data_IF_389346975651
#
_entry.id   IF_389346975651
#
_cell.length_a   1.000
_cell.length_b   1.000
_cell.length_c   1.000
_cell.angle_alpha   90.00
_cell.angle_beta   90.00
_cell.angle_gamma   90.00
#
_symmetry.space_group_name_H-M   'P 1'
#
loop_
_entity.id
_entity.type
_entity.pdbx_description
1 polymer ?
#
# COMPACT_ATOMS: atom_id res chain seq x y z
N UNK A 1 15.89 -1.27 10.48
CA UNK A 1 14.72 -1.16 11.21
C UNK A 1 14.09 -3.09 11.42
N UNK A 2 14.32 -3.92 10.16
CA UNK A 2 14.00 -5.13 10.08
C UNK A 2 14.96 -6.05 10.56
N UNK A 3 16.57 -5.81 10.95
CA UNK A 3 17.43 -6.36 11.70
C UNK A 3 17.11 -6.05 13.36
N UNK A 4 16.78 -5.23 13.74
CA UNK A 4 16.12 -4.78 15.15
C UNK A 4 14.54 -5.90 15.36
N UNK A 5 13.76 -5.92 14.43
CA UNK A 5 12.40 -6.63 14.44
C UNK A 5 12.75 -7.94 14.31
N UNK A 6 13.94 -8.66 13.90
CA UNK A 6 14.26 -9.48 13.71
C UNK A 6 14.35 -10.32 15.05
N UNK A 7 15.62 -9.47 15.65
CA UNK A 7 16.25 -9.92 16.74
C UNK A 7 15.25 -9.94 17.70
N UNK A 8 14.13 -9.07 17.84
CA UNK A 8 12.91 -9.08 18.92
C UNK A 8 12.31 -10.41 18.91
N UNK A 9 11.94 -10.56 17.23
CA UNK A 9 11.46 -11.72 17.17
C UNK A 9 12.02 -13.11 17.65
N UNK A 10 13.23 -13.10 17.15
CA UNK A 10 14.08 -14.24 17.79
C UNK A 10 14.26 -14.45 19.23
N UNK A 11 14.34 -13.64 20.12
CA UNK A 11 13.78 -13.81 21.72
C UNK A 11 12.59 -14.62 22.27
N UNK A 12 11.60 -13.80 21.21
CA UNK A 12 10.22 -14.16 21.15
C UNK A 12 9.72 -15.61 20.79
N UNK A 13 10.62 -15.98 20.39
CA UNK A 13 10.49 -17.77 19.32
C UNK A 13 11.36 -18.32 20.48
N UNK A 14 12.64 -17.90 21.02
CA UNK A 14 13.30 -18.42 22.52
C UNK A 14 12.64 -18.69 23.34
N UNK A 15 11.38 -17.88 23.78
CA UNK A 15 10.64 -18.33 24.64
C UNK A 15 9.44 -19.04 24.43
N UNK A 16 9.29 -19.65 23.39
CA UNK A 16 8.42 -20.18 22.97
C UNK A 16 7.23 -20.17 22.54
N UNK A 17 7.04 -18.37 22.44
CA UNK A 17 5.96 -17.95 21.93
C UNK A 17 5.73 -17.42 20.68
N UNK A 18 4.62 -17.35 19.83
CA UNK A 18 4.85 -16.67 18.32
C UNK A 18 5.01 -14.96 18.21
N UNK A 19 5.32 -14.45 17.57
CA UNK A 19 5.60 -13.27 16.91
C UNK A 19 4.41 -12.60 15.81
N UNK A 20 3.96 -11.75 16.72
CA UNK A 20 2.82 -10.95 15.44
C UNK A 20 3.13 -9.45 15.65
N UNK A 21 3.05 -9.19 14.64
CA UNK A 21 3.08 -7.43 14.42
C UNK A 21 2.00 -6.88 13.74
N UNK A 22 1.50 -5.80 14.66
CA UNK A 22 0.53 -5.19 14.27
C UNK A 22 1.12 -4.06 13.31
N UNK A 23 0.34 -4.33 11.79
CA UNK A 23 0.79 -3.14 10.87
C UNK A 23 -0.20 -2.00 10.37
N UNK A 24 -0.30 -1.64 10.98
CA UNK A 24 -0.90 0.43 11.10
C UNK A 24 -0.90 0.44 9.24
N UNK A 25 -1.09 1.62 9.55
CA UNK A 25 -1.29 2.09 8.26
C UNK A 25 0.02 2.45 7.27
N UNK A 26 1.00 2.83 8.44
CA UNK A 26 2.47 3.28 8.30
C UNK A 26 3.08 2.04 8.50
N UNK A 27 3.92 1.16 7.82
CA UNK A 27 4.76 0.25 7.75
C UNK A 27 6.10 0.61 7.73
N UNK A 28 6.17 1.57 8.05
CA UNK A 28 8.13 2.57 7.77
C UNK A 28 8.77 1.43 8.68
N UNK A 29 9.82 1.05 7.73
CA UNK A 29 11.15 0.27 7.74
C UNK A 29 10.78 -0.89 7.79
N UNK A 30 9.18 -1.75 7.68
CA UNK A 30 9.04 -3.23 8.13
C UNK A 30 8.43 -3.36 6.73
N UNK A 31 8.11 -3.20 5.84
CA UNK A 31 6.87 -3.06 4.87
C UNK A 31 7.13 -4.46 4.03
N UNK A 32 5.85 -4.49 3.58
CA UNK A 32 5.45 -6.35 4.03
C UNK A 32 6.31 -6.61 2.30
N UNK A 33 6.69 -5.85 1.14
CA UNK A 33 6.80 -6.24 0.12
C UNK A 33 8.31 -5.88 -0.52
N UNK A 34 9.16 -5.55 0.94
CA UNK A 34 10.50 -5.12 0.84
C UNK A 34 10.92 -6.47 0.70
N UNK A 35 12.20 -6.78 0.18
CA UNK A 35 13.05 -7.74 0.03
C UNK A 35 13.33 -8.82 1.15
N UNK A 36 13.56 -7.77 2.16
CA UNK A 36 14.32 -8.59 3.65
C UNK A 36 12.98 -8.85 4.48
N UNK A 37 11.79 -8.21 4.23
CA UNK A 37 10.58 -8.79 5.12
C UNK A 37 10.55 -10.51 5.51
N UNK A 38 10.29 -11.05 4.51
CA UNK A 38 11.01 -12.73 5.12
C UNK A 38 11.76 -12.94 6.45
N UNK A 39 12.85 -12.47 6.11
CA UNK A 39 14.02 -12.45 7.29
C UNK A 39 13.71 -12.06 8.52
N UNK A 40 12.79 -11.60 8.65
CA UNK A 40 12.04 -10.91 10.20
C UNK A 40 11.64 -12.08 10.45
N UNK A 41 10.80 -13.18 9.84
CA UNK A 41 10.49 -14.24 10.76
C UNK A 41 9.31 -14.38 11.35
N UNK A 42 8.42 -13.55 11.41
CA UNK A 42 6.94 -13.38 11.93
C UNK A 42 6.23 -14.34 11.46
N UNK A 43 5.37 -15.30 12.91
CA UNK A 43 4.85 -15.82 12.56
C UNK A 43 3.10 -15.36 12.15
N UNK A 44 2.85 -13.88 12.39
CA UNK A 44 1.21 -13.36 11.90
C UNK A 44 1.48 -11.99 11.51
N UNK A 45 0.89 -11.07 10.71
CA UNK A 45 0.86 -9.81 10.30
C UNK A 45 -1.11 -9.44 10.96
N UNK A 46 -1.06 -8.18 11.52
CA UNK A 46 -2.88 -8.04 11.78
C UNK A 46 -2.49 -6.51 11.29
N UNK A 47 -4.16 -6.20 10.62
CA UNK A 47 -4.11 -5.05 9.96
C UNK A 47 -5.72 -4.86 10.21
N UNK A 48 -5.94 -3.01 10.20
CA UNK A 48 -6.96 -2.61 10.81
C UNK A 48 -8.47 -3.39 9.01
N UNK A 49 -9.49 -3.46 9.78
CA UNK A 49 -10.57 -3.69 8.66
C UNK A 49 -10.82 -1.99 8.24
N UNK A 50 -10.36 -1.45 8.69
CA UNK A 50 -11.04 -0.28 7.94
C UNK A 50 -11.55 0.33 6.94
N UNK A 51 -10.58 -0.75 6.12
CA UNK A 51 -10.70 -0.62 4.42
C UNK A 51 -10.28 -1.68 2.96
N UNK A 52 -10.36 -1.76 2.55
CA UNK A 52 -10.32 -2.87 1.73
C UNK A 52 -8.65 -2.56 1.34
N UNK A 53 -7.78 -1.55 0.69
CA UNK A 53 -6.44 -1.32 1.17
C UNK A 53 -5.57 -2.04 1.63
N UNK A 54 -5.85 -1.75 3.09
CA UNK A 54 -4.88 -2.79 4.45
C UNK A 54 -5.15 -4.10 3.86
N UNK A 55 -6.49 -4.70 4.19
CA UNK A 55 -6.58 -5.98 3.59
C UNK A 55 -6.09 -6.47 2.71
N UNK A 56 -6.15 -5.44 1.27
CA UNK A 56 -5.55 -6.12 0.15
C UNK A 56 -4.19 -6.21 0.33
N UNK A 57 -3.16 -5.22 0.81
CA UNK A 57 -1.88 -5.59 1.63
C UNK A 57 -1.38 -6.60 2.21
N UNK A 58 -1.95 -6.87 3.60
CA UNK A 58 -1.69 -8.10 3.67
C UNK A 58 -2.02 -8.97 3.46
N UNK A 59 -3.25 -9.36 2.94
CA UNK A 59 -3.60 -11.17 2.28
C UNK A 59 -2.40 -11.34 1.27
N UNK A 60 -1.58 -10.66 0.88
CA UNK A 60 -0.40 -10.96 -0.23
C UNK A 60 1.00 -11.35 0.56
N UNK A 61 1.10 -10.79 1.39
CA UNK A 61 2.40 -11.39 2.54
C UNK A 61 2.98 -12.80 2.30
N UNK A 62 4.14 -12.69 2.17
CA UNK A 62 4.97 -14.17 2.08
C UNK A 62 5.37 -14.12 3.07
N UNK A 63 5.62 -15.37 3.55
CA UNK A 63 6.72 -15.61 4.68
C UNK A 63 6.46 -15.14 6.43
N UNK A 64 4.77 -15.34 6.38
CA UNK A 64 3.76 -15.27 7.20
C UNK A 64 3.05 -16.56 7.71
N UNK A 65 2.73 -17.23 8.74
CA UNK A 65 1.75 -18.55 9.06
C UNK A 65 0.59 -17.70 8.85
N UNK A 66 0.07 -16.79 8.93
CA UNK A 66 -1.40 -16.34 8.96
C UNK A 66 -1.56 -14.59 9.02
N UNK A 67 -2.53 -13.96 8.33
CA UNK A 67 -2.66 -12.60 8.35
C UNK A 67 -4.12 -12.54 9.37
N UNK A 68 -4.41 -11.63 9.75
CA UNK A 68 -5.51 -11.28 10.62
C UNK A 68 -5.81 -9.39 10.52
N UNK A 69 -6.99 -9.63 10.69
CA UNK A 69 -7.83 -8.12 9.98
C UNK A 69 -8.76 -7.93 11.52
N UNK A 70 -8.61 -6.68 11.67
CA UNK A 70 -9.20 -5.72 13.69
C UNK A 70 -9.83 -4.81 13.14
N UNK A 71 -11.37 -5.36 13.41
CA UNK A 71 -12.29 -4.37 13.81
C UNK A 71 -11.63 -2.97 14.51
N UNK A 72 -11.69 -1.67 14.31
CA UNK A 72 -11.32 -0.44 15.37
C UNK A 72 -10.07 -0.30 16.07
N UNK A 73 -8.92 -0.70 15.57
CA UNK A 73 -8.02 -1.37 16.60
C UNK A 73 -7.45 -0.16 17.11
N UNK A 74 -7.58 1.27 16.67
CA UNK A 74 -6.93 2.35 17.41
C UNK A 74 -7.54 3.66 18.00
N UNK A 75 -8.69 3.86 17.44
CA UNK A 75 -9.24 5.52 18.40
C UNK A 75 -10.31 4.98 18.64
N UNK A 76 -10.05 4.00 20.28
CA UNK A 76 -11.65 3.99 20.61
C UNK A 76 -12.08 5.21 21.36
N UNK A 77 -11.50 5.92 21.92
CA UNK A 77 -12.37 7.10 22.84
C UNK A 77 -13.41 7.80 21.32
N UNK A 78 -12.35 7.97 19.89
CA UNK A 78 -13.30 8.62 19.11
C UNK A 78 -14.67 7.56 18.39
N UNK A 79 -14.34 6.60 18.69
CA UNK A 79 -15.54 5.72 18.41
C UNK A 79 -16.34 5.32 19.55
N UNK A 80 -15.69 4.93 20.88
CA UNK A 80 -16.82 4.37 21.70
C UNK A 80 -16.82 5.99 23.00
N UNK A 81 -17.64 6.76 22.47
CA UNK A 81 -18.45 7.76 23.69
C UNK A 81 -19.60 8.29 23.49
N UNK A 82 -19.84 8.56 24.23
CA UNK A 82 -21.85 9.13 24.56
C UNK A 82 -21.75 9.59 23.09
N UNK A 83 -23.32 9.25 22.36
CA UNK A 83 -23.76 9.84 21.14
C UNK A 83 -22.93 9.00 19.88
N UNK A 84 -21.94 8.50 19.94
CA UNK A 84 -20.83 7.89 19.20
C UNK A 84 -21.93 6.36 18.76
N UNK A 85 -21.52 6.23 17.06
CA UNK A 85 -22.20 4.94 16.64
C UNK A 85 -21.25 4.06 16.38
N UNK A 86 -20.91 3.39 17.31
CA UNK A 86 -19.67 2.10 16.80
C UNK A 86 -19.97 1.03 15.72
N UNK A 87 -21.40 0.75 15.61
CA UNK A 87 -22.09 -0.15 14.56
C UNK A 87 -21.99 0.62 13.42
N UNK A 88 -22.89 1.38 13.12
CA UNK A 88 -22.45 2.12 12.01
C UNK A 88 -21.10 1.91 11.12
N UNK A 89 -20.18 2.65 11.89
CA UNK A 89 -18.86 2.66 11.37
C UNK A 89 -18.39 1.63 11.18
N UNK A 90 -18.40 0.37 11.91
CA UNK A 90 -18.34 -0.93 11.62
C UNK A 90 -19.22 -1.51 10.79
N UNK A 91 -20.21 -1.44 10.46
CA UNK A 91 -20.84 -1.63 9.21
C UNK A 91 -20.16 -1.32 7.93
N UNK A 92 -19.84 0.07 7.76
CA UNK A 92 -19.44 0.72 6.63
C UNK A 92 -18.15 0.27 6.05
N UNK A 93 -17.05 0.00 7.42
CA UNK A 93 -15.89 -1.16 7.13
C UNK A 93 -15.92 -2.51 6.69
N UNK A 94 -16.92 -3.24 7.31
CA UNK A 94 -17.61 -4.71 6.56
C UNK A 94 -17.95 -4.33 5.08
N UNK A 95 -18.48 -3.83 5.13
CA UNK A 95 -19.30 -3.67 3.55
C UNK A 95 -17.90 -3.41 2.54
N UNK A 96 -16.58 -2.63 2.73
CA UNK A 96 -15.70 -2.61 2.30
C UNK A 96 -14.36 -3.23 2.08
N UNK A 97 -13.94 -4.06 3.43
CA UNK A 97 -13.57 -4.99 3.93
C UNK A 97 -13.73 -6.29 2.97
N UNK A 98 -14.88 -6.90 2.84
CA UNK A 98 -15.52 -7.62 2.56
C UNK A 98 -15.03 -8.46 0.60
N UNK A 99 -15.27 -6.88 0.52
CA UNK A 99 -14.80 -6.84 -1.17
C UNK A 99 -13.43 -7.50 -1.32
N UNK A 100 -12.26 -7.06 -0.56
CA UNK A 100 -11.09 -7.50 -0.20
C UNK A 100 -10.96 -9.17 -0.44
N UNK A 101 -11.64 -9.53 0.84
CA UNK A 101 -11.25 -11.12 1.28
C UNK A 101 -12.13 -11.76 0.57
N UNK A 102 -13.59 -11.53 -0.26
CA UNK A 102 -13.67 -12.33 -1.54
C UNK A 102 -12.79 -12.18 -2.65
N UNK A 103 -11.61 -11.87 -2.64
CA UNK A 103 -10.56 -11.63 -3.61
C UNK A 103 -9.69 -12.64 -3.42
N UNK A 104 -8.84 -12.15 -2.46
CA UNK A 104 -7.79 -12.73 -1.07
C UNK A 104 -8.26 -12.94 0.22
N UNK A 105 -8.41 -14.32 0.52
CA UNK A 105 -8.83 -13.89 2.08
C UNK A 105 -7.81 -13.75 3.40
N UNK A 106 -7.63 -13.55 4.13
CA UNK A 106 -7.37 -13.42 5.15
C UNK A 106 -7.92 -14.62 6.24
N UNK A 107 -6.69 -14.95 7.12
CA UNK A 107 -6.84 -15.99 7.97
C UNK A 107 -7.60 -15.73 9.35
N UNK A 108 -7.71 -14.71 9.50
CA UNK A 108 -8.79 -14.28 10.60
C UNK A 108 -9.25 -13.20 10.86
N UNK A 109 -10.45 -12.91 11.61
CA UNK A 109 -11.13 -11.40 11.87
C UNK A 109 -11.31 -11.85 13.39
N UNK A 110 -11.53 -10.42 13.75
CA UNK A 110 -12.00 -9.92 14.66
C UNK A 110 -12.22 -8.41 15.34
N UNK A 111 -12.34 -8.54 16.66
CA UNK A 111 -12.12 -7.68 17.36
C UNK A 111 -10.33 -6.65 18.12
N UNK A 112 -10.25 -5.76 17.73
CA UNK A 112 -8.65 -5.73 18.02
C UNK A 112 -8.50 -4.25 18.76
N UNK A 113 -10.02 -4.17 19.70
CA UNK A 113 -9.64 -2.95 20.85
C UNK A 113 -9.56 -3.37 22.34
N UNK A 114 -9.96 -1.99 23.02
CA UNK A 114 -10.05 -2.45 24.86
C UNK A 114 -11.87 -2.98 24.77
N UNK A 115 -11.37 -3.86 25.05
CA UNK A 115 -12.99 -4.65 25.19
C UNK A 115 -13.84 -4.14 26.67
N UNK A 116 -12.88 -3.44 27.74
CA UNK A 116 -13.87 -2.80 28.16
C UNK A 116 -14.51 -1.82 28.06
N UNK A 117 -13.83 -0.96 26.70
CA UNK A 117 -14.52 0.43 26.13
C UNK A 117 -16.05 -0.42 25.26
N UNK A 118 -15.84 -1.34 24.68
CA UNK A 118 -16.45 -2.01 23.53
C UNK A 118 -17.61 -2.78 24.17
N UNK A 119 -18.03 -3.19 25.22
CA UNK A 119 -18.90 -3.89 26.27
C UNK A 119 -19.90 -2.98 26.62
N UNK A 120 -19.70 -1.81 26.95
CA UNK A 120 -20.85 -0.22 26.79
C UNK A 120 -21.27 -0.44 25.60
N UNK A 121 -21.36 -1.10 24.76
CA UNK A 121 -21.99 -1.21 23.67
C UNK A 121 -22.18 -2.48 22.94
N UNK A 122 -23.53 -3.13 23.45
CA UNK A 122 -23.85 -4.32 23.44
C UNK A 122 -24.11 -4.90 21.98
N UNK A 123 -24.31 -3.61 21.22
CA UNK A 123 -25.43 -3.48 19.77
C UNK A 123 -23.93 -4.23 18.79
N UNK A 124 -23.01 -3.59 19.00
CA UNK A 124 -21.23 -3.70 18.60
C UNK A 124 -20.59 -4.79 18.71
N UNK A 125 -20.60 -5.33 19.51
CA UNK A 125 -20.25 -6.84 20.26
C UNK A 125 -21.15 -7.60 19.36
N UNK A 126 -22.65 -7.42 19.38
CA UNK A 126 -23.49 -8.14 18.62
C UNK A 126 -23.30 -8.38 17.23
N UNK A 127 -23.15 -7.88 16.76
CA UNK A 127 -22.64 -7.29 15.75
C UNK A 127 -21.17 -7.52 14.96
N UNK A 128 -20.26 -7.38 15.78
CA UNK A 128 -18.63 -8.12 15.51
C UNK A 128 -19.26 -9.93 15.83
N UNK A 129 -19.24 -10.26 16.37
CA UNK A 129 -19.81 -11.22 16.22
C UNK A 129 -20.78 -12.15 15.51
N UNK A 130 -21.50 -11.52 14.99
CA UNK A 130 -22.30 -11.51 13.65
C UNK A 130 -21.66 -11.54 11.86
N UNK A 131 -20.28 -10.78 12.39
CA UNK A 131 -19.32 -10.82 11.18
C UNK A 131 -18.54 -11.54 11.22
N UNK A 132 -18.05 -12.13 12.23
CA UNK A 132 -16.97 -13.45 12.65
C UNK A 132 -17.53 -14.51 12.24
N UNK A 133 -18.86 -14.84 12.18
CA UNK A 133 -19.66 -15.38 11.65
C UNK A 133 -20.03 -15.68 10.23
N UNK A 134 -20.51 -14.66 9.48
CA UNK A 134 -20.47 -14.34 8.21
C UNK A 134 -19.13 -14.49 7.65
N UNK A 135 -17.82 -14.49 8.10
CA UNK A 135 -16.31 -14.50 7.73
C UNK A 135 -16.11 -16.00 8.04
N UNK A 136 -16.36 -16.38 9.08
CA UNK A 136 -16.01 -17.99 9.13
C UNK A 136 -17.17 -18.63 7.91
N UNK A 137 -17.62 -18.52 7.64
CA UNK A 137 -18.25 -19.49 6.81
C UNK A 137 -18.10 -18.78 5.02
N UNK A 138 -17.56 -17.61 5.19
CA UNK A 138 -17.44 -16.76 3.82
C UNK A 138 -15.62 -17.85 3.27
N UNK A 139 -14.85 -17.64 4.66
CA UNK A 139 -13.84 -18.25 5.08
C UNK A 139 -13.80 -19.62 4.48
N UNK A 140 -15.02 -20.76 4.69
CA UNK A 140 -14.58 -21.81 4.18
C UNK A 140 -15.76 -22.75 2.95
N UNK A 141 -15.93 -21.42 2.41
CA UNK A 141 -16.77 -21.30 0.95
C UNK A 141 -15.05 -21.03 -0.11
N UNK A 142 -14.61 -20.59 0.11
CA UNK A 142 -13.07 -19.12 -0.41
C UNK A 142 -11.97 -19.95 -0.31
N UNK A 143 -11.34 -20.54 0.82
CA UNK A 143 -10.18 -21.35 1.35
C UNK A 143 -10.23 -22.44 0.11
N UNK A 144 -8.87 -22.14 0.05
CA UNK A 144 -8.42 -23.09 -0.98
C UNK A 144 -8.86 -23.40 -2.74
N UNK A 145 -9.52 -22.50 -2.82
CA UNK A 145 -10.47 -21.74 -4.71
C UNK A 145 -9.05 -20.48 -4.56
N UNK A 146 -8.90 -20.48 -5.68
CA UNK A 146 -8.26 -19.52 -6.73
C UNK A 146 -9.33 -18.71 -7.42
N UNK A 147 -9.56 -17.46 -7.27
CA UNK A 147 -10.07 -16.63 -8.05
C UNK A 147 -10.16 -16.51 -9.56
N UNK A 148 -10.86 -16.64 -10.43
CA UNK A 148 -10.60 -16.21 -11.83
C UNK A 148 -10.57 -14.79 -11.59
N UNK A 149 -9.09 -14.16 -11.96
CA UNK A 149 -8.46 -12.76 -12.83
C UNK A 149 -8.49 -13.04 -13.84
N UNK A 150 -9.09 -11.36 -14.57
CA UNK A 150 -8.77 -11.22 -15.80
C UNK A 150 -7.47 -11.22 -16.71
N UNK A 151 -6.67 -10.49 -15.38
CA UNK A 151 -5.20 -9.59 -15.89
C UNK A 151 -4.41 -9.58 -14.51
N UNK A 152 -2.94 -9.97 -14.65
CA UNK A 152 -2.48 -9.70 -13.18
C UNK A 152 -2.14 -7.82 -13.59
N UNK A 153 -1.99 -7.21 -12.27
CA UNK A 153 -1.67 -5.77 -11.70
C UNK A 153 -0.81 -5.81 -11.18
N UNK A 154 0.65 -5.21 -11.48
CA UNK A 154 1.37 -5.06 -10.13
C UNK A 154 1.25 -3.56 -9.80
N UNK A 155 1.26 -3.21 -8.99
CA UNK A 155 1.78 -1.83 -8.23
C UNK A 155 2.96 -1.53 -7.64
N UNK A 156 3.87 -0.78 -8.02
CA UNK A 156 4.85 -0.44 -8.01
C UNK A 156 5.39 0.74 -6.79
N UNK A 157 6.50 0.31 -5.94
CA UNK A 157 6.55 0.99 -5.05
C UNK A 157 8.38 0.95 -4.78
N UNK A 158 8.85 2.20 -3.85
CA UNK A 158 10.10 1.24 -3.37
C UNK A 158 9.55 0.75 -1.66
N UNK A 159 9.56 -0.35 -2.32
CA UNK A 159 9.46 -0.96 -0.84
C UNK A 159 10.67 -1.15 0.21
N UNK A 160 10.74 -0.88 1.36
CA UNK A 160 12.00 -0.42 1.71
C UNK A 160 12.54 0.57 2.24
N UNK A 161 11.96 1.46 1.43
CA UNK A 161 12.55 3.33 1.32
C UNK A 161 11.74 3.99 2.37
N UNK A 162 10.26 3.43 2.66
CA UNK A 162 9.15 4.52 3.42
C UNK A 162 9.78 5.23 4.34
N UNK A 163 10.78 5.14 5.03
CA UNK A 163 11.07 5.43 6.39
C UNK A 163 12.33 6.25 5.94
N UNK A 164 12.72 5.97 4.72
CA UNK A 164 13.91 7.28 4.17
C UNK A 164 13.38 8.73 3.66
N UNK A 165 11.96 8.15 2.96
CA UNK A 165 11.09 9.47 2.35
C UNK A 165 10.48 10.08 3.76
N UNK A 166 9.59 9.06 4.74
CA UNK A 166 8.76 9.55 6.01
C UNK A 166 10.05 10.22 7.06
N UNK A 167 10.90 10.18 7.08
CA UNK A 167 11.60 10.63 8.85
C UNK A 167 11.15 11.87 9.06
N UNK A 168 10.79 12.46 8.18
CA UNK A 168 10.57 14.28 8.69
C UNK A 168 8.74 14.30 8.77
N UNK A 169 8.27 13.08 8.74
CA UNK A 169 6.52 12.85 8.72
C UNK A 169 6.23 12.89 10.20
N UNK A 170 6.34 13.94 10.93
CA UNK A 170 5.98 13.37 12.27
C UNK A 170 4.07 13.33 12.76
N UNK A 171 2.95 13.23 12.04
CA UNK A 171 1.87 13.24 11.51
C UNK A 171 1.01 12.45 10.79
N UNK A 172 0.04 11.84 11.69
CA UNK A 172 -0.17 10.98 10.90
C UNK A 172 -1.18 11.87 9.61
N UNK A 173 -1.92 13.12 9.40
CA UNK A 173 -2.72 13.63 8.39
C UNK A 173 -1.75 13.69 7.08
N UNK A 174 -0.37 14.68 7.68
CA UNK A 174 0.68 14.96 6.54
C UNK A 174 0.94 13.67 5.48
N UNK A 175 1.22 12.60 6.27
CA UNK A 175 1.04 11.10 5.65
C UNK A 175 0.37 10.92 5.18
N UNK A 176 -0.71 10.90 5.55
CA UNK A 176 -2.39 10.08 5.36
C UNK A 176 -2.40 10.77 3.54
N UNK A 177 -2.25 12.15 3.63
CA UNK A 177 -2.40 12.83 2.55
C UNK A 177 -1.72 12.99 1.03
N UNK A 178 -0.15 12.58 1.62
CA UNK A 178 0.85 12.29 1.08
C UNK A 178 0.42 10.83 0.21
N UNK A 179 -0.28 9.93 0.56
CA UNK A 179 -0.22 8.39 0.21
C UNK A 179 -1.53 8.69 -0.08
N UNK A 180 -2.59 9.25 -0.48
CA UNK A 180 -4.12 9.41 -0.54
C UNK A 180 -4.34 8.94 -1.79
N UNK A 181 -2.77 9.22 -2.94
CA UNK A 181 -3.89 8.87 -4.42
C UNK A 181 -3.34 7.03 -4.10
N UNK A 182 -1.78 6.60 -3.74
CA UNK A 182 -1.39 5.70 -3.85
C UNK A 182 -2.16 4.34 -2.72
N UNK A 183 -3.10 4.90 -1.68
CA UNK A 183 -3.91 4.30 -1.03
C UNK A 183 -5.66 4.19 -1.71
N UNK A 184 -5.70 5.37 -2.63
CA UNK A 184 -7.02 4.85 -3.47
C UNK A 184 -7.14 4.26 -4.56
N UNK A 185 -5.62 3.97 -4.95
CA UNK A 185 -5.52 2.79 -6.28
C UNK A 185 -5.71 1.35 -5.55
N UNK A 186 -5.14 1.16 -4.36
CA UNK A 186 -5.33 0.15 -3.72
C UNK A 186 -6.75 -0.34 -3.53
N UNK A 187 -7.22 0.75 -2.96
CA UNK A 187 -8.91 0.24 -2.43
C UNK A 187 -9.69 0.26 -3.73
N UNK A 188 -8.72 0.79 -4.82
CA UNK A 188 -10.16 0.44 -6.17
C UNK A 188 -9.82 -0.76 -6.37
N UNK A 189 -8.34 -1.04 -6.49
CA UNK A 189 -8.19 -2.91 -6.72
C UNK A 189 -8.76 -3.97 -5.87
N UNK A 190 -9.23 -3.65 -4.65
CA UNK A 190 -9.13 -4.62 -3.76
C UNK A 190 -10.65 -5.59 -4.17
N UNK A 191 -11.40 -4.91 -4.44
CA UNK A 191 -13.03 -5.62 -5.46
C UNK A 191 -12.79 -6.37 -6.59
N UNK A 192 -11.96 -5.75 -7.56
CA UNK A 192 -11.89 -5.73 -8.65
C UNK A 192 -11.52 -7.17 -8.92
N UNK A 193 -11.36 -8.13 -10.63
CA UNK A 193 -11.23 -9.07 -10.99
C UNK A 193 -9.60 -9.22 -11.90
N UNK A 194 -8.99 -8.43 -10.76
CA UNK A 194 -7.46 -8.82 -10.87
C UNK A 194 -6.49 -9.50 -9.83
N UNK A 195 -5.91 -9.91 -10.39
CA UNK A 195 -4.63 -10.75 -9.39
C UNK A 195 -3.78 -9.38 -9.27
N UNK A 196 -3.60 -8.97 -8.28
CA UNK A 196 -2.97 -7.69 -7.94
C UNK A 196 -1.59 -8.09 -7.21
N UNK A 197 -0.60 -7.58 -7.71
CA UNK A 197 0.58 -8.06 -7.39
C UNK A 197 1.64 -6.44 -6.56
N UNK A 198 1.92 -6.93 -5.31
CA UNK A 198 2.96 -5.70 -5.00
C UNK A 198 4.60 -5.96 -5.40
N UNK A 199 5.47 -5.29 -5.97
CA UNK A 199 6.54 -5.31 -6.24
C UNK A 199 7.61 -3.94 -5.97
N UNK A 200 8.24 -4.08 -5.33
CA UNK A 200 9.65 -3.04 -5.66
C UNK A 200 10.31 -2.72 -6.88
N UNK A 201 11.08 -1.59 -6.41
CA UNK A 201 12.46 -1.57 -7.77
C UNK A 201 13.29 -2.40 -7.12
N UNK A 202 13.61 -2.49 -6.26
CA UNK A 202 14.67 -3.56 -6.07
C UNK A 202 14.60 -5.28 -6.67
N UNK A 203 13.18 -5.85 -6.91
CA UNK A 203 13.01 -6.79 -7.62
C UNK A 203 13.49 -6.80 -8.69
N UNK A 204 12.66 -5.76 -9.50
CA UNK A 204 13.07 -5.53 -10.82
C UNK A 204 14.77 -4.97 -11.21
N UNK A 205 15.42 -4.51 -10.33
CA UNK A 205 16.70 -4.53 -10.20
C UNK A 205 17.25 -5.71 -10.01
N UNK A 206 16.87 -6.81 -9.71
CA UNK A 206 17.24 -8.12 -9.16
C UNK A 206 16.91 -9.16 -10.20
N UNK A 207 15.95 -8.90 -10.65
CA UNK A 207 15.58 -9.81 -12.02
C UNK A 207 14.44 -9.38 -12.96
N UNK A 208 14.67 -8.44 -14.07
CA UNK A 208 14.03 -7.83 -14.94
C UNK A 208 12.70 -8.41 -14.97
N UNK A 209 13.07 -9.81 -15.34
CA UNK A 209 11.52 -10.98 -16.03
C UNK A 209 10.37 -11.20 -14.52
N UNK A 210 10.53 -10.31 -13.86
CA UNK A 210 9.25 -9.77 -12.31
C UNK A 210 8.26 -9.57 -13.08
N UNK A 211 8.33 -8.45 -14.38
CA UNK A 211 7.93 -7.70 -15.50
C UNK A 211 7.12 -8.92 -16.19
N UNK A 212 7.81 -10.09 -16.67
CA UNK A 212 6.92 -10.54 -17.32
C UNK A 212 5.62 -11.43 -17.75
N UNK A 213 5.58 -11.75 -16.31
CA UNK A 213 3.88 -12.07 -15.64
C UNK A 213 3.10 -11.69 -15.16
N UNK A 214 3.44 -9.58 -15.37
CA UNK A 214 2.45 -8.67 -15.20
C UNK A 214 2.03 -8.15 -16.45
N UNK A 215 0.41 -7.93 -16.97
CA UNK A 215 0.12 -7.32 -18.05
C UNK A 215 0.03 -5.89 -17.88
N UNK A 216 -0.31 -5.16 -16.63
CA UNK A 216 -0.46 -3.54 -16.34
C UNK A 216 0.41 -3.78 -15.07
N UNK A 217 1.59 -2.64 -15.25
CA UNK A 217 2.19 -2.30 -14.45
C UNK A 217 1.43 -0.48 -13.66
N UNK A 218 1.52 -0.61 -12.57
CA UNK A 218 0.98 0.79 -11.86
C UNK A 218 1.92 1.71 -10.96
N UNK A 219 2.29 3.05 -11.29
CA UNK A 219 3.45 3.87 -10.61
C UNK A 219 2.00 4.79 -9.95
N UNK A 220 2.10 4.90 -8.71
CA UNK A 220 1.04 5.92 -8.09
C UNK A 220 1.77 6.80 -7.09
N UNK A 221 1.51 8.35 -6.48
CA UNK A 221 1.88 9.00 -5.74
C UNK A 221 2.24 10.49 -6.22
N UNK A 222 2.49 10.71 -4.90
CA UNK A 222 3.71 12.02 -5.42
C UNK A 222 4.99 12.14 -5.98
N UNK A 223 5.51 12.78 -6.73
CA UNK A 223 6.74 12.84 -7.04
C UNK A 223 7.81 12.88 -5.63
N UNK A 224 8.81 11.87 -6.27
CA UNK A 224 9.99 12.25 -5.20
C UNK A 224 10.10 11.48 -4.21
N UNK A 225 8.38 10.27 -4.32
CA UNK A 225 8.23 9.88 -2.83
C UNK A 225 8.95 8.10 -2.62
N UNK A 226 8.75 7.49 -1.88
CA UNK A 226 8.98 6.21 -1.93
C UNK A 226 7.91 5.57 -2.70
N UNK A 227 6.60 5.91 -3.13
CA UNK A 227 5.19 5.64 -3.22
C UNK A 227 6.02 5.21 -5.37
N UNK A 228 6.54 6.47 -5.60
CA UNK A 228 6.87 6.42 -6.81
C UNK A 228 7.87 6.45 -7.42
N UNK A 229 9.33 6.53 -6.25
CA UNK A 229 10.68 6.12 -6.31
C UNK A 229 11.36 6.95 -6.54
N UNK A 230 10.86 8.15 -6.71
CA UNK A 230 12.34 9.14 -6.38
C UNK A 230 13.10 8.67 -7.21
N UNK A 231 14.45 8.83 -6.81
CA UNK A 231 15.93 8.96 -6.91
C UNK A 231 16.18 7.49 -7.73
N UNK A 232 15.45 6.62 -7.76
CA UNK A 232 15.35 5.06 -8.30
C UNK A 232 15.90 5.22 -9.38
N UNK A 233 14.90 6.53 -10.41
CA UNK A 233 14.77 6.63 -11.59
C UNK A 233 15.77 6.92 -12.30
N UNK A 234 16.76 7.42 -11.59
CA UNK A 234 18.34 7.80 -12.05
C UNK A 234 18.70 6.19 -12.20
N UNK A 235 18.75 5.30 -12.04
CA UNK A 235 19.29 3.89 -12.20
C UNK A 235 18.77 4.05 -13.92
N UNK A 236 19.74 3.51 -14.72
CA UNK A 236 19.31 2.94 -16.24
C UNK A 236 18.76 1.60 -16.31
N UNK A 237 18.94 0.89 -15.29
CA UNK A 237 19.05 -1.16 -15.38
C UNK A 237 16.98 -0.80 -15.11
N UNK A 238 16.60 -0.12 -14.28
CA UNK A 238 15.11 0.11 -13.63
C UNK A 238 14.20 0.74 -15.20
N UNK A 239 15.04 1.89 -15.58
CA UNK A 239 14.30 2.57 -16.89
C UNK A 239 14.26 1.79 -17.96
N UNK A 240 15.08 1.59 -18.00
CA UNK A 240 15.04 0.66 -19.66
C UNK A 240 14.31 -0.69 -19.29
N UNK A 241 13.89 -1.29 -17.74
CA UNK A 241 13.33 -2.61 -17.96
C UNK A 241 11.84 -1.98 -18.35
N UNK A 242 11.38 -0.81 -17.19
CA UNK A 242 9.72 -0.39 -17.12
C UNK A 242 10.12 -0.11 -18.61
N UNK A 243 10.32 0.67 -19.59
CA UNK A 243 10.20 0.82 -20.64
C UNK A 243 10.32 0.30 -21.54
N UNK A 244 11.21 -1.01 -21.39
CA UNK A 244 11.01 -2.51 -22.50
C UNK A 244 10.00 -3.25 -22.16
N UNK A 245 9.43 -3.12 -20.86
CA UNK A 245 8.28 -3.65 -20.16
C UNK A 245 6.53 -2.92 -21.56
N UNK A 246 6.89 -1.64 -21.20
CA UNK A 246 5.67 -1.12 -22.37
C UNK A 246 6.25 -1.74 -23.64
N UNK A 247 7.47 -1.26 -24.36
CA UNK A 247 7.31 -1.51 -25.75
C UNK A 247 7.27 -3.17 -26.11
N UNK A 248 7.43 -4.28 -24.95
CA UNK A 248 6.88 -5.61 -25.39
C UNK A 248 5.17 -5.64 -25.23
N UNK A 249 4.49 -4.39 -25.03
CA UNK A 249 3.13 -4.66 -24.72
C UNK A 249 2.52 -4.60 -23.45
N UNK A 250 3.13 -4.18 -22.57
CA UNK A 250 2.43 -4.09 -21.07
C UNK A 250 1.78 -3.09 -21.34
N UNK A 251 0.59 -2.85 -20.01
CA UNK A 251 0.38 -1.47 -20.00
C UNK A 251 0.75 -0.94 -18.65
N UNK A 252 0.91 0.77 -19.24
CA UNK A 252 1.53 1.64 -18.01
C UNK A 252 0.53 2.73 -17.58
N UNK A 253 0.09 2.49 -16.20
CA UNK A 253 -0.81 3.33 -16.07
C UNK A 253 -0.01 4.29 -14.47
N UNK A 254 0.35 5.84 -14.95
CA UNK A 254 0.32 6.46 -14.11
C UNK A 254 -0.39 7.69 -13.43
N UNK A 255 -0.44 7.31 -11.77
CA UNK A 255 -1.86 7.98 -11.45
C UNK A 255 -1.14 9.12 -10.48
N UNK A 256 -1.26 10.43 -10.16
CA UNK A 256 -0.45 11.52 -9.28
C UNK A 256 0.64 12.32 -10.70
N UNK A 257 1.80 11.82 -10.13
CA UNK A 257 3.43 11.95 -10.42
C UNK A 257 4.16 10.86 -11.02
N UNK A 258 3.70 9.99 -11.70
CA UNK A 258 4.30 9.14 -11.55
C UNK A 258 5.65 9.12 -12.37
N UNK A 259 6.65 8.10 -11.60
CA UNK A 259 8.34 8.45 -11.92
C UNK A 259 8.59 9.60 -11.85
N UNK A 260 8.00 11.01 -10.88
CA UNK A 260 8.03 11.93 -10.83
C UNK A 260 9.57 11.90 -10.21
N UNK A 261 10.64 12.77 -10.71
CA UNK A 261 11.43 12.96 -10.61
C UNK A 261 12.65 13.60 -11.20
N UNK A 262 13.28 15.18 -10.82
CA UNK A 262 13.89 15.80 -11.62
C UNK A 262 15.28 15.11 -11.79
N UNK A 263 15.48 14.69 -13.36
CA UNK A 263 16.89 14.29 -13.66
C UNK A 263 16.68 14.06 -15.13
N UNK A 264 18.21 14.52 -15.55
CA UNK A 264 18.51 14.94 -16.98
C UNK A 264 17.46 15.72 -17.79
N UNK A 265 16.95 16.87 -16.86
CA UNK A 265 16.30 18.13 -17.81
C UNK A 265 14.64 17.31 -17.81
N UNK A 266 14.23 16.36 -17.33
CA UNK A 266 12.90 15.23 -17.10
C UNK A 266 12.38 15.58 -16.05
N UNK A 267 11.07 16.12 -15.46
CA UNK A 267 10.43 15.56 -14.30
C UNK A 267 9.76 13.99 -14.08
N UNK A 268 8.88 14.05 -15.22
CA UNK A 268 8.57 12.37 -15.31
C UNK A 268 9.35 11.93 -15.87
N UNK A 269 9.94 10.49 -15.61
CA UNK A 269 11.13 9.79 -15.79
C UNK A 269 10.43 8.98 -16.37
N UNK A 270 9.07 8.45 -16.50
CA UNK A 270 8.59 7.69 -17.64
C UNK A 270 7.32 8.32 -18.74
N UNK A 271 7.54 9.79 -18.58
CA UNK A 271 7.31 10.53 -20.16
C UNK A 271 6.70 9.93 -21.23
N UNK A 272 8.30 9.32 -21.42
CA UNK A 272 7.96 8.68 -22.81
C UNK A 272 6.71 7.51 -22.99
N UNK A 273 6.85 6.80 -22.56
CA UNK A 273 5.95 5.68 -22.30
C UNK A 273 4.67 6.25 -22.16
N UNK A 274 4.29 7.32 -21.29
CA UNK A 274 3.03 8.00 -20.59
C UNK A 274 2.55 8.77 -22.07
N UNK A 275 3.29 9.56 -22.82
CA UNK A 275 2.80 10.19 -23.62
C UNK A 275 2.66 11.95 -22.95
N UNK A 276 3.49 12.18 -21.84
CA UNK A 276 3.01 13.51 -20.97
C UNK A 276 3.97 13.84 -20.20
N UNK A 277 4.66 15.12 -20.31
CA UNK A 277 5.56 15.51 -18.99
C UNK A 277 4.94 16.52 -18.30
N UNK A 278 5.67 16.83 -16.83
CA UNK A 278 5.00 17.77 -16.38
C UNK A 278 6.05 18.99 -16.49
N UNK A 279 5.35 20.22 -16.46
CA UNK A 279 5.93 21.34 -16.50
C UNK A 279 6.70 22.04 -15.62
N UNK A 280 8.04 21.89 -15.60
CA UNK A 280 9.11 22.16 -14.46
C UNK A 280 9.62 23.59 -14.52
N UNK A 281 8.75 24.43 -15.40
CA UNK A 281 9.29 26.05 -15.66
C UNK A 281 9.11 26.91 -14.79
N UNK A 282 8.77 28.38 -15.37
CA UNK A 282 8.13 29.21 -13.84
C UNK A 282 6.54 28.71 -14.38
N UNK A 283 6.13 28.53 -12.99
CA UNK A 283 4.88 28.95 -13.07
C UNK A 283 4.03 30.37 -13.35
N UNK A 284 3.33 30.18 -14.41
CA UNK A 284 2.95 31.37 -14.73
C UNK A 284 2.07 31.89 -14.40
N UNK A 285 1.36 31.31 -13.29
CA UNK A 285 0.59 32.00 -11.70
C UNK A 285 1.65 32.58 -10.69
N UNK A 286 3.12 32.26 -10.56
CA UNK A 286 3.78 32.31 -9.27
C UNK A 286 4.47 33.83 -10.15
N UNK A 287 5.03 33.73 -10.87
CA UNK A 287 6.11 34.66 -11.02
C UNK A 287 5.72 34.84 -12.51
N UNK A 288 4.89 35.62 -13.36
CA UNK A 288 5.03 36.29 -14.89
C UNK A 288 6.18 36.70 -14.99
N UNK A 289 6.78 37.61 -14.64
CA UNK A 289 7.95 38.52 -15.18
C UNK A 289 9.35 37.85 -15.14
N UNK A 290 9.56 36.36 -14.35
CA UNK A 290 10.65 35.39 -14.78
C UNK A 290 9.96 34.97 -15.74
N UNK A 291 9.49 34.57 -16.21
CA UNK A 291 8.89 33.94 -17.45
C UNK A 291 9.32 34.77 -18.31
N UNK A 292 8.86 36.31 -18.22
CA UNK A 292 8.83 37.13 -19.52
C UNK A 292 10.73 37.59 -19.61
N UNK A 293 11.44 37.28 -18.56
CA UNK A 293 12.72 37.16 -18.97
C UNK A 293 13.58 36.14 -19.65
N UNK A 294 13.29 34.91 -19.25
CA UNK A 294 13.48 34.04 -19.75
C UNK A 294 12.76 33.68 -21.70
N UNK A 295 11.44 34.44 -22.41
CA UNK A 295 11.23 34.64 -23.03
C UNK A 295 11.95 35.83 -23.71
N UNK A 296 12.54 37.08 -23.43
CA UNK A 296 13.48 37.79 -23.81
C UNK A 296 14.60 37.36 -24.27
N UNK A 297 15.11 36.59 -23.30
CA UNK A 297 16.44 35.88 -23.98
C UNK A 297 16.99 34.97 -25.32
N UNK A 298 15.33 34.61 -25.72
CA UNK A 298 15.19 33.31 -26.46
C UNK A 298 15.22 34.43 -28.04
N UNK A 299 16.40 34.11 -28.83
CA UNK A 299 16.61 34.32 -30.11
C UNK A 299 15.19 34.23 -30.95
N UNK A 300 14.40 35.16 -31.17
CA UNK A 300 13.39 34.79 -32.46
C UNK A 300 14.12 34.46 -33.79
#
# INVERSE_FOLDING_TARGET
>A
VAKLAKEMVDITHACGCEAMMFLGDHWIGTEPFMPEFKTIGLDAVVGSVGNGSTLRLISDIEGVKYTEGRFLPYFFPDTFHEGGDPVREAKENWVTARRAILRKPIDRIGYGGYLKLALQFPEFVDYVESVCNEFRELYENIKGTTPYCVKTVAVLNSWGQQRAWGCHMVHHALYQKQNYSYAGVIEALSGAPFDVKFISFDDIKADPKVLDSIDVLINVGDGDTAHTGGKVWEDPEISSAVKGFVHRGGGLIGVGEPGGHQYQGRYLQLSAPLGVEKETGFTLNYDKYNLSLIHISEPT
#
